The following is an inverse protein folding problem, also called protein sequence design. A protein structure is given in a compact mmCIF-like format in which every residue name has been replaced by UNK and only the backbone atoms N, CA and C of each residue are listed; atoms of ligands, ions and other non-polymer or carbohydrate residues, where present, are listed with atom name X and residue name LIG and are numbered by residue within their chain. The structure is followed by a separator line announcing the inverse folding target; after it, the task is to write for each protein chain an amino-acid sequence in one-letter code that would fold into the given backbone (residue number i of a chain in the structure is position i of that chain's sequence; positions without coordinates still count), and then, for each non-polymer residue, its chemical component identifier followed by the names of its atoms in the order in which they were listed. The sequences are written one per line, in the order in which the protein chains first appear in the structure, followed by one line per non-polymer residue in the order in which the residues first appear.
data_IF_258114475045
#
_entry.id   IF_258114475045
#
_cell.length_a   1.000
_cell.length_b   1.000
_cell.length_c   1.000
_cell.angle_alpha   90.00
_cell.angle_beta   90.00
_cell.angle_gamma   90.00
#
_symmetry.space_group_name_H-M   'P 1'
#
loop_
_entity.id
_entity.type
_entity.pdbx_description
1 polymer ?
#
# COMPACT_ATOMS: atom_id res chain seq x y z
N UNK A 1 -21.92 25.77 12.27
CA UNK A 1 -20.69 24.79 12.20
C UNK A 1 -21.41 23.98 11.22
N UNK A 2 -20.16 23.65 10.58
CA UNK A 2 -20.53 23.13 9.27
C UNK A 2 -21.29 21.90 9.35
N UNK A 3 -21.54 21.06 8.42
CA UNK A 3 -22.38 19.83 8.68
C UNK A 3 -21.09 18.93 8.95
N UNK A 4 -21.26 17.88 8.74
CA UNK A 4 -19.89 16.72 9.38
C UNK A 4 -19.48 16.77 8.73
N UNK A 5 -20.09 16.31 6.80
CA UNK A 5 -19.58 15.57 5.83
C UNK A 5 -19.12 16.53 4.99
N UNK A 6 -19.61 17.63 4.95
CA UNK A 6 -18.53 18.60 4.13
C UNK A 6 -16.92 19.13 4.64
N UNK A 7 -16.72 18.60 6.27
CA UNK A 7 -15.82 18.86 6.89
C UNK A 7 -14.60 17.22 6.53
N UNK A 8 -15.24 15.88 6.70
CA UNK A 8 -14.82 15.00 5.85
C UNK A 8 -14.38 15.45 4.88
N UNK A 9 -15.28 15.25 3.83
CA UNK A 9 -14.83 15.29 2.43
C UNK A 9 -13.92 16.64 2.35
N UNK A 10 -13.84 17.77 2.72
CA UNK A 10 -12.84 18.36 2.77
C UNK A 10 -11.30 18.28 3.07
N UNK A 11 -11.35 17.87 4.27
CA UNK A 11 -10.37 16.83 5.00
C UNK A 11 -9.53 15.99 4.17
N UNK A 12 -10.49 14.91 3.49
CA UNK A 12 -9.89 14.10 2.30
C UNK A 12 -9.44 14.45 1.10
N UNK A 13 -9.55 16.09 0.61
CA UNK A 13 -9.40 16.02 -0.44
C UNK A 13 -8.07 17.20 -0.26
N UNK A 14 -7.91 17.97 0.98
CA UNK A 14 -6.37 18.75 1.38
C UNK A 14 -5.37 18.13 1.15
N UNK A 15 -5.64 16.53 1.59
CA UNK A 15 -4.27 15.37 2.09
C UNK A 15 -4.11 14.90 0.30
N UNK A 16 -4.77 14.80 -0.67
CA UNK A 16 -4.28 14.52 -2.00
C UNK A 16 -3.29 15.82 -2.33
N UNK A 17 -2.90 16.67 -2.47
CA UNK A 17 -1.92 17.64 -3.23
C UNK A 17 -0.93 17.37 -2.25
N UNK A 18 -0.73 17.73 -0.68
CA UNK A 18 0.14 17.11 0.68
C UNK A 18 0.68 16.24 0.60
N UNK A 19 0.12 14.94 -0.02
CA UNK A 19 0.97 13.68 -0.23
C UNK A 19 1.27 13.58 -1.22
N UNK A 20 1.06 14.16 -2.67
CA UNK A 20 1.40 13.83 -3.41
C UNK A 20 2.93 14.79 -3.51
N UNK A 21 2.69 15.53 -3.12
CA UNK A 21 4.65 16.39 -3.02
C UNK A 21 5.40 15.85 -1.83
N UNK A 22 5.08 14.99 -1.28
CA UNK A 22 5.42 14.46 0.23
C UNK A 22 6.36 13.16 -0.70
N UNK A 23 5.17 12.01 -1.70
CA UNK A 23 5.25 11.36 -1.96
C UNK A 23 6.47 11.66 -3.28
N UNK A 24 6.07 12.78 -4.50
CA UNK A 24 7.32 12.98 -4.95
C UNK A 24 8.94 13.41 -4.32
N UNK A 25 8.63 13.72 -3.47
CA UNK A 25 9.98 14.04 -2.70
C UNK A 25 10.66 13.24 -2.14
N UNK A 26 9.34 12.11 -1.55
CA UNK A 26 10.68 10.59 -0.58
C UNK A 26 10.88 10.00 -2.20
N UNK A 27 10.00 9.89 -3.12
CA UNK A 27 10.25 9.02 -4.18
C UNK A 27 11.42 9.32 -4.83
N UNK A 28 11.45 10.28 -5.41
CA UNK A 28 12.92 10.75 -6.02
C UNK A 28 14.15 10.42 -5.36
N UNK A 29 14.26 10.83 -4.22
CA UNK A 29 15.17 10.38 -3.09
C UNK A 29 15.49 9.13 -3.10
N UNK A 30 14.41 8.30 -2.68
CA UNK A 30 14.98 6.88 -2.73
C UNK A 30 14.93 6.43 -3.74
N UNK A 31 14.66 7.03 -4.61
CA UNK A 31 14.59 5.75 -6.19
C UNK A 31 15.77 5.99 -6.43
N UNK A 32 16.71 6.97 -6.33
CA UNK A 32 18.24 7.47 -6.77
C UNK A 32 19.45 6.52 -5.96
N UNK A 33 18.61 6.99 -5.02
CA UNK A 33 19.53 5.87 -3.45
C UNK A 33 19.98 4.46 -3.82
N UNK A 34 18.69 4.31 -3.97
CA UNK A 34 18.25 2.36 -4.54
C UNK A 34 19.23 2.16 -5.78
N UNK A 35 19.15 2.91 -6.67
CA UNK A 35 19.86 2.83 -7.66
C UNK A 35 19.10 1.67 -8.79
N UNK A 36 17.57 2.31 -8.97
CA UNK A 36 16.73 2.15 -10.12
C UNK A 36 16.83 2.14 -11.31
N UNK A 37 16.57 1.80 -12.17
CA UNK A 37 17.04 1.59 -13.20
C UNK A 37 16.09 2.91 -13.86
N UNK A 38 16.64 4.09 -14.23
CA UNK A 38 16.17 5.15 -14.61
C UNK A 38 15.41 5.42 -15.73
N UNK A 39 14.32 4.48 -16.58
CA UNK A 39 13.24 5.07 -16.81
C UNK A 39 11.99 5.46 -16.93
N UNK A 40 11.34 6.63 -17.80
CA UNK A 40 10.60 7.59 -17.12
C UNK A 40 9.24 6.37 -16.76
N UNK A 41 8.46 5.62 -17.32
CA UNK A 41 7.85 4.39 -16.95
C UNK A 41 7.91 3.75 -16.03
N UNK A 42 9.36 3.12 -15.20
CA UNK A 42 9.16 3.01 -14.01
C UNK A 42 9.76 3.97 -12.99
N UNK A 43 10.00 5.13 -13.20
CA UNK A 43 9.95 5.84 -12.35
C UNK A 43 8.15 6.30 -12.09
N UNK A 44 7.48 6.58 -12.96
CA UNK A 44 5.82 6.85 -12.69
C UNK A 44 5.27 5.74 -12.03
N UNK A 45 6.04 4.82 -12.54
CA UNK A 45 4.89 3.64 -11.63
C UNK A 45 5.19 3.43 -10.08
N UNK A 46 6.64 3.39 -10.06
CA UNK A 46 7.27 3.68 -8.66
C UNK A 46 6.49 5.11 -7.73
N UNK A 47 6.39 5.84 -8.06
CA UNK A 47 5.62 7.19 -7.78
C UNK A 47 4.39 7.30 -7.62
N UNK A 48 3.34 6.36 -8.26
CA UNK A 48 1.86 6.21 -8.58
C UNK A 48 1.97 4.73 -6.87
N UNK A 49 2.62 4.34 -7.19
CA UNK A 49 2.31 3.07 -5.98
C UNK A 49 3.09 3.62 -4.37
N UNK A 50 3.97 4.67 -4.91
CA UNK A 50 4.67 5.40 -3.39
C UNK A 50 3.58 6.20 -2.96
N UNK A 51 2.83 6.90 -3.75
CA UNK A 51 1.84 7.98 -3.98
C UNK A 51 0.44 7.10 -3.13
N UNK A 52 0.08 6.73 -3.92
CA UNK A 52 -1.62 5.57 -3.63
C UNK A 52 -1.41 4.82 -1.81
N UNK A 53 0.28 4.38 -2.05
CA UNK A 53 0.27 3.63 -0.46
C UNK A 53 0.35 4.56 0.87
N UNK A 54 1.46 5.77 0.64
CA UNK A 54 1.16 7.17 1.72
C UNK A 54 -0.35 7.51 1.95
N UNK A 55 -0.95 7.77 0.53
CA UNK A 55 -2.36 7.60 1.06
C UNK A 55 -3.39 7.14 1.33
N UNK A 56 -3.53 6.00 1.22
CA UNK A 56 -4.08 5.10 2.35
C UNK A 56 -3.78 4.41 3.35
N UNK A 57 -2.50 4.82 3.35
CA UNK A 57 -1.95 4.68 5.05
C UNK A 57 -2.25 6.17 5.85
N UNK A 58 -2.50 7.41 4.82
CA UNK A 58 -3.16 8.07 5.98
C UNK A 58 -4.80 8.57 6.27
N UNK A 59 -5.63 8.28 4.64
CA UNK A 59 -6.90 7.41 5.71
C UNK A 59 -6.81 6.76 6.62
N UNK A 60 -6.47 5.96 6.81
CA UNK A 60 -6.37 4.78 7.85
C UNK A 60 -6.25 5.14 8.87
N UNK A 61 -4.93 5.88 8.92
CA UNK A 61 -5.01 6.48 10.37
C UNK A 61 -5.86 7.75 10.86
N UNK A 62 -6.63 8.88 9.99
CA UNK A 62 -7.60 8.88 9.68
C UNK A 62 -8.89 8.41 10.72
N UNK A 63 -9.35 7.62 9.42
CA UNK A 63 -9.99 6.34 10.04
C UNK A 63 -9.98 5.56 11.48
N UNK A 64 -8.82 5.91 11.87
CA UNK A 64 -8.78 4.79 13.41
C UNK A 64 -9.03 6.05 14.26
N UNK A 65 -9.03 7.13 13.65
CA UNK A 65 -8.88 8.02 14.73
C UNK A 65 -10.70 8.55 15.18
N UNK A 66 -11.17 8.50 13.77
CA UNK A 66 -12.47 9.09 13.96
C UNK A 66 -13.25 7.94 14.12
N UNK A 67 -12.82 6.73 14.42
CA UNK A 67 -13.92 5.68 15.00
C UNK A 67 -13.36 5.22 16.46
N UNK A 68 -12.31 5.56 17.05
CA UNK A 68 -12.01 5.66 18.71
C UNK A 68 -12.47 6.53 19.48
N UNK A 69 -12.73 6.41 20.40
CA UNK A 69 -13.34 7.65 21.09
C UNK A 69 -11.96 8.68 21.55
N UNK A 70 -10.41 7.70 21.78
CA UNK A 70 -9.15 8.81 22.11
C UNK A 70 -8.53 8.23 21.33
N UNK A 71 -7.51 9.24 20.70
CA UNK A 71 -6.04 8.93 20.37
C UNK A 71 -5.17 7.73 20.71
N UNK A 72 -5.06 7.90 21.82
CA UNK A 72 -4.31 6.94 22.85
C UNK A 72 -4.87 5.18 22.00
N UNK A 73 -6.33 5.19 22.00
CA UNK A 73 -6.94 3.80 21.69
C UNK A 73 -6.49 3.24 19.81
N UNK A 74 -6.62 4.75 19.30
CA UNK A 74 -6.57 4.45 18.05
C UNK A 74 -4.92 4.65 17.74
N UNK A 75 -3.78 4.67 18.63
CA UNK A 75 -2.52 4.50 18.09
C UNK A 75 -2.40 2.75 18.28
N UNK A 76 -2.66 2.54 19.51
CA UNK A 76 -2.70 0.95 20.08
C UNK A 76 -3.13 0.18 18.52
N UNK A 77 -4.40 0.16 18.42
CA UNK A 77 -5.45 -0.55 17.18
C UNK A 77 -4.35 -0.95 16.17
N UNK A 78 -4.28 0.78 15.65
CA UNK A 78 -3.31 1.16 14.26
C UNK A 78 -2.06 -0.08 14.32
N UNK A 79 -1.32 0.42 15.50
CA UNK A 79 0.11 -0.48 15.32
C UNK A 79 -0.11 -1.80 15.47
N UNK A 80 -1.08 -2.23 15.83
CA UNK A 80 -1.96 -3.88 16.19
C UNK A 80 -2.00 -4.06 14.60
N UNK A 81 -2.62 -3.59 13.66
CA UNK A 81 -2.71 -4.15 12.33
C UNK A 81 -1.74 -3.46 11.37
N UNK A 82 -1.31 -2.88 11.60
CA UNK A 82 0.11 -2.30 11.12
C UNK A 82 1.38 -3.38 10.78
N UNK A 83 1.35 -3.87 12.37
CA UNK A 83 2.37 -5.25 12.82
C UNK A 83 1.85 -6.61 11.67
N UNK A 84 0.75 -6.66 12.08
CA UNK A 84 0.04 -7.99 10.78
C UNK A 84 -0.16 -7.92 9.24
N UNK A 85 -0.10 -6.76 9.07
CA UNK A 85 -0.11 -5.95 7.43
C UNK A 85 1.42 -6.48 7.26
N UNK A 86 2.13 -5.92 8.33
CA UNK A 86 3.79 -5.91 7.82
C UNK A 86 4.24 -7.60 7.92
N UNK A 87 3.81 -8.58 8.67
CA UNK A 87 4.16 -9.80 8.67
C UNK A 87 3.11 -10.51 7.56
N UNK A 88 2.49 -10.59 6.86
CA UNK A 88 1.75 -10.96 5.86
C UNK A 88 1.69 -10.29 4.68
N UNK A 89 2.01 -9.49 4.71
CA UNK A 89 2.78 -8.72 3.27
C UNK A 89 2.94 -8.99 2.00
N UNK A 90 3.50 -10.48 2.40
CA UNK A 90 4.23 -10.91 1.47
C UNK A 90 5.62 -11.09 1.27
N UNK A 91 6.49 -10.43 2.19
CA UNK A 91 7.33 -10.15 2.22
C UNK A 91 8.37 -10.82 3.22
N UNK A 92 7.61 -10.78 4.74
CA UNK A 92 8.17 -11.74 5.43
C UNK A 92 7.91 -13.13 5.42
N UNK A 93 6.69 -13.79 4.87
CA UNK A 93 5.98 -14.91 4.86
C UNK A 93 5.25 -14.82 3.09
N UNK A 94 6.17 -15.28 2.38
CA UNK A 94 6.28 -15.51 1.14
C UNK A 94 4.63 -16.50 0.73
N UNK A 95 4.08 -15.53 0.12
CA UNK A 95 2.66 -16.37 -0.53
C UNK A 95 2.10 -17.85 -0.34
N UNK A 96 2.85 -18.27 -1.26
CA UNK A 96 3.25 -19.94 -1.42
C UNK A 96 3.25 -20.70 0.19
N UNK A 97 4.35 -20.10 0.71
CA UNK A 97 4.25 -20.79 2.21
C UNK A 97 3.25 -20.56 3.39
N UNK A 98 2.39 -19.39 2.99
CA UNK A 98 1.15 -19.24 3.54
C UNK A 98 0.02 -20.72 3.80
N UNK A 99 -0.15 -21.30 4.93
CA UNK A 99 -1.17 -22.69 4.66
C UNK A 99 -2.66 -22.03 4.18
N UNK A 100 -3.55 -22.73 3.64
CA UNK A 100 -4.34 -22.21 3.01
C UNK A 100 -5.42 -21.54 2.83
N UNK A 101 -6.01 -21.88 4.32
CA UNK A 101 -6.43 -21.12 5.18
C UNK A 101 -6.10 -20.22 5.84
N UNK A 102 -5.19 -19.73 5.74
CA UNK A 102 -4.91 -18.33 5.96
C UNK A 102 -4.53 -17.32 4.66
N UNK A 103 -4.66 -17.83 3.62
CA UNK A 103 -4.04 -17.35 2.22
C UNK A 103 -5.65 -16.39 1.91
N UNK A 104 -6.68 -15.99 2.30
CA UNK A 104 -7.66 -15.32 2.09
C UNK A 104 -7.05 -13.79 2.81
N UNK A 105 -5.95 -13.72 3.94
CA UNK A 105 -5.68 -12.52 4.89
C UNK A 105 -4.64 -11.93 3.87
N UNK A 106 -3.87 -12.39 3.09
CA UNK A 106 -2.76 -11.70 1.93
C UNK A 106 -3.53 -11.09 0.90
N UNK A 107 -4.54 -11.38 0.64
CA UNK A 107 -5.48 -10.29 -0.14
C UNK A 107 -6.52 -8.97 0.25
N UNK A 108 -7.09 -9.73 1.45
CA UNK A 108 -6.98 -8.08 2.18
C UNK A 108 -6.41 -7.49 2.67
N UNK A 109 -4.83 -7.67 2.81
CA UNK A 109 -3.96 -6.81 3.12
C UNK A 109 -3.36 -5.83 2.23
N UNK A 110 -3.59 -4.54 2.16
CA UNK A 110 -3.26 -3.25 1.73
C UNK A 110 -2.04 -3.12 1.06
N UNK A 111 -0.68 -3.77 1.72
CA UNK A 111 0.43 -3.74 2.06
C UNK A 111 0.36 -4.84 1.30
N UNK A 112 0.28 -6.09 1.15
CA UNK A 112 0.89 -7.24 0.57
C UNK A 112 0.50 -6.28 -1.50
N UNK A 113 -0.48 -5.80 -1.53
CA UNK A 113 -1.22 -5.23 -2.80
C UNK A 113 0.27 -3.69 -3.09
N UNK A 114 0.52 -3.58 -2.81
CA UNK A 114 1.72 -2.03 -2.50
C UNK A 114 2.93 -2.98 -2.96
N UNK A 115 3.52 -4.18 -2.18
CA UNK A 115 4.43 -4.72 -2.64
C UNK A 115 4.79 -5.32 -3.62
N UNK A 116 3.45 -6.52 -4.56
CA UNK A 116 3.10 -6.82 -5.49
C UNK A 116 3.55 -5.81 -6.63
N UNK A 117 2.58 -5.00 -6.35
CA UNK A 117 2.72 -3.55 -7.61
C UNK A 117 4.44 -2.89 -7.95
N UNK A 118 5.15 -2.88 -7.06
CA UNK A 118 6.46 -1.92 -6.42
C UNK A 118 7.09 -3.19 -7.18
N UNK A 119 7.46 -4.37 -6.99
CA UNK A 119 8.05 -5.67 -7.60
C UNK A 119 7.76 -5.83 -8.92
N UNK A 120 6.53 -5.88 -9.18
CA UNK A 120 6.04 -6.21 -10.49
C UNK A 120 6.41 -5.27 -11.40
N UNK A 121 6.25 -3.85 -11.20
CA UNK A 121 6.71 -2.65 -12.37
C UNK A 121 8.01 -2.56 -12.18
N UNK A 122 8.65 -2.72 -10.80
CA UNK A 122 10.37 -2.62 -10.84
C UNK A 122 11.46 -3.65 -11.63
N UNK A 123 10.82 -5.12 -11.56
CA UNK A 123 11.61 -6.16 -11.21
C UNK A 123 11.34 -7.02 -12.99
N UNK A 124 9.67 -6.86 -13.12
CA UNK A 124 8.89 -7.89 -14.14
C UNK A 124 9.54 -7.79 -15.25
N UNK A 125 9.81 -7.02 -15.88
CA UNK A 125 10.63 -7.22 -17.14
C UNK A 125 12.04 -6.97 -16.76
N UNK A 126 12.94 -7.59 -15.85
CA UNK A 126 14.28 -7.79 -15.91
C UNK A 126 14.67 -8.79 -16.10
N UNK A 127 15.20 -9.47 -17.25
CA UNK A 127 15.61 -10.75 -17.82
C UNK A 127 17.01 -10.75 -17.38
N UNK A 128 17.88 -10.14 -17.00
CA UNK A 128 18.83 -10.45 -16.27
C UNK A 128 19.36 -11.61 -15.23
N UNK A 129 20.04 -12.34 -15.50
CA UNK A 129 20.29 -13.48 -14.65
C UNK A 129 20.88 -13.42 -13.77
N UNK A 130 20.22 -14.31 -12.72
CA UNK A 130 20.65 -13.94 -11.05
C UNK A 130 22.30 -14.48 -11.14
N UNK A 131 22.79 -13.46 -10.62
CA UNK A 131 24.56 -14.01 -10.46
C UNK A 131 24.64 -14.85 -9.11
N UNK A 132 24.90 -16.14 -8.73
CA UNK A 132 25.03 -16.74 -7.47
C UNK A 132 24.81 -18.50 -7.59
N UNK A 133 25.83 -19.28 -6.67
CA UNK A 133 25.42 -20.75 -7.31
C UNK A 133 24.27 -21.32 -6.64
N UNK A 134 23.60 -20.46 -5.85
CA UNK A 134 22.17 -20.78 -5.56
C UNK A 134 21.40 -20.71 -6.32
N UNK A 135 21.14 -19.94 -7.57
CA UNK A 135 20.10 -19.51 -8.42
C UNK A 135 21.00 -20.11 -9.79
N UNK A 136 20.84 -21.28 -10.28
CA UNK A 136 21.24 -21.14 -11.46
C UNK A 136 20.48 -21.31 -13.01
N UNK A 137 21.09 -19.74 -13.18
CA UNK A 137 20.72 -19.37 -14.62
C UNK A 137 19.32 -18.77 -14.50
N UNK A 138 18.47 -18.86 -13.27
CA UNK A 138 17.55 -18.35 -13.45
C UNK A 138 17.45 -16.58 -13.34
N UNK A 139 16.89 -16.36 -14.04
CA UNK A 139 16.41 -14.90 -14.52
C UNK A 139 15.59 -14.35 -13.26
N UNK A 140 15.57 -12.79 -13.09
CA UNK A 140 14.83 -12.47 -12.13
C UNK A 140 13.31 -12.54 -11.86
N UNK A 141 12.90 -12.38 -13.24
CA UNK A 141 11.53 -12.79 -13.66
C UNK A 141 11.37 -14.19 -13.40
N UNK A 142 11.85 -15.32 -13.66
CA UNK A 142 11.44 -16.40 -13.26
C UNK A 142 11.85 -16.65 -11.55
N UNK A 143 12.44 -16.31 -11.03
CA UNK A 143 13.01 -16.13 -9.39
C UNK A 143 11.56 -15.57 -9.06
N UNK A 144 10.68 -14.47 -9.50
CA UNK A 144 9.45 -13.67 -9.01
C UNK A 144 8.67 -14.62 -9.06
N UNK A 145 8.44 -15.11 -10.37
CA UNK A 145 7.31 -15.83 -10.74
C UNK A 145 7.26 -17.25 -9.89
N UNK A 146 8.42 -18.00 -10.19
CA UNK A 146 8.58 -19.15 -9.38
C UNK A 146 8.25 -19.25 -7.29
N UNK A 147 9.09 -17.99 -6.70
CA UNK A 147 8.95 -17.92 -5.72
C UNK A 147 7.86 -17.08 -4.69
N UNK A 148 7.04 -15.82 -5.11
CA UNK A 148 6.19 -15.30 -5.03
C UNK A 148 4.54 -15.34 -5.94
N UNK A 149 4.70 -16.21 -7.10
CA UNK A 149 3.63 -16.55 -8.28
C UNK A 149 3.22 -14.92 -8.24
N UNK A 150 3.95 -13.97 -8.99
CA UNK A 150 3.91 -12.39 -8.99
C UNK A 150 3.39 -12.16 -11.19
N UNK A 151 2.90 -12.45 -11.45
CA UNK A 151 2.12 -12.20 -12.59
C UNK A 151 2.33 -10.93 -13.58
N UNK A 152 3.27 -10.25 -14.41
CA UNK A 152 3.01 -8.66 -14.95
C UNK A 152 1.55 -8.54 -15.27
N UNK A 153 0.82 -9.71 -16.04
CA UNK A 153 -0.59 -9.32 -16.54
C UNK A 153 -1.45 -8.66 -15.43
N UNK A 154 -1.28 -8.67 -14.63
CA UNK A 154 -1.79 -8.40 -12.77
C UNK A 154 -2.22 -6.88 -12.58
N UNK A 155 -0.99 -6.70 -13.02
CA UNK A 155 -0.66 -5.16 -12.24
C UNK A 155 -1.83 -4.08 -12.52
N UNK A 156 -2.79 -4.35 -13.78
CA UNK A 156 -3.83 -3.78 -13.65
C UNK A 156 -4.87 -3.67 -12.58
N UNK A 157 -4.88 -4.59 -12.37
CA UNK A 157 -5.50 -5.65 -10.97
C UNK A 157 -5.08 -4.65 -9.40
N UNK A 158 -3.69 -5.15 -9.58
CA UNK A 158 -3.31 -4.34 -8.55
C UNK A 158 -3.28 -2.48 -8.40
N UNK A 159 -3.43 -2.48 -9.36
CA UNK A 159 -3.65 -0.72 -9.29
C UNK A 159 -5.60 -0.62 -8.91
N UNK A 160 -6.39 -1.17 -9.59
CA UNK A 160 -7.71 -1.14 -8.97
C UNK A 160 -7.73 -1.53 -7.96
N UNK A 161 -6.94 -2.43 -7.25
CA UNK A 161 -7.39 -2.94 -5.28
C UNK A 161 -7.11 -1.99 -4.85
N UNK A 162 -5.72 -1.10 -5.16
CA UNK A 162 -4.83 -0.23 -4.09
C UNK A 162 -6.04 1.38 -4.17
N UNK A 163 -6.60 1.16 -5.22
CA UNK A 163 -7.37 2.42 -5.60
C UNK A 163 -9.39 2.26 -5.20
N UNK A 164 -9.01 1.31 -4.68
CA UNK A 164 -10.63 0.35 -4.24
C UNK A 164 -10.17 0.68 -2.81
N UNK A 165 -8.91 0.34 -1.83
CA UNK A 165 -8.44 0.45 -0.33
C UNK A 165 -9.05 1.72 -0.14
N UNK A 166 -7.87 2.71 -1.16
CA UNK A 166 -7.84 4.26 -0.24
C UNK A 166 -9.23 4.79 -0.87
N UNK A 167 -10.22 3.99 -1.52
CA UNK A 167 -11.87 5.05 -1.34
C UNK A 167 -12.36 4.37 -0.46
N UNK A 168 -11.95 2.80 0.04
CA UNK A 168 -12.54 2.63 1.12
C UNK A 168 -12.41 2.97 2.59
N UNK A 169 -11.07 3.21 3.11
CA UNK A 169 -10.78 4.01 4.12
C UNK A 169 -11.27 5.36 3.95
N UNK A 170 -11.91 5.90 2.83
CA UNK A 170 -12.13 8.08 2.68
C UNK A 170 -13.50 7.57 2.97
N UNK A 171 -14.07 6.36 2.93
CA UNK A 171 -15.46 6.06 2.81
C UNK A 171 -16.21 5.76 4.02
N UNK A 172 -15.14 4.85 5.02
CA UNK A 172 -15.07 4.34 6.03
C UNK A 172 -15.14 5.79 7.54
N UNK A 173 -13.88 6.40 7.19
CA UNK A 173 -14.32 8.01 7.88
C UNK A 173 -14.64 8.80 7.12
N UNK A 174 -15.21 9.56 6.45
CA UNK A 174 -16.38 9.98 6.05
C UNK A 174 -17.68 9.34 6.99
N UNK A 175 -18.25 8.52 6.88
CA UNK A 175 -19.15 7.93 7.35
C UNK A 175 -18.73 7.47 9.03
N UNK A 176 -18.13 7.38 9.49
CA UNK A 176 -17.40 7.10 10.59
C UNK A 176 -17.70 8.78 11.85
N UNK A 177 -17.44 9.92 11.27
CA UNK A 177 -17.65 11.36 11.21
C UNK A 177 -18.77 11.95 11.28
N UNK A 178 -19.97 11.03 10.69
CA UNK A 178 -21.44 11.39 10.46
C UNK A 178 -21.82 10.36 11.88
N UNK A 179 -21.67 9.37 11.70
CA UNK A 179 -22.07 8.44 12.89
C UNK A 179 -21.38 8.38 14.26
N UNK A 180 -19.94 9.35 14.28
CA UNK A 180 -19.41 9.24 15.72
C UNK A 180 -19.13 10.22 16.07
N UNK A 181 -20.26 11.74 15.93
CA UNK A 181 -19.99 12.75 16.65
C UNK A 181 -19.40 13.00 18.21
N UNK A 182 -18.40 12.61 18.25
CA UNK A 182 -18.41 12.42 19.74
C UNK A 182 -17.82 13.89 20.44
N UNK A 183 -18.07 14.83 19.28
CA UNK A 183 -17.82 16.36 20.25
C UNK A 183 -18.58 16.84 20.72
N UNK A 184 -20.45 16.00 20.46
CA UNK A 184 -21.28 16.61 21.28
C UNK A 184 -22.08 15.32 22.24
N UNK A 185 -21.13 14.65 23.52
CA UNK A 185 -21.34 14.15 24.57
C UNK A 185 -20.53 14.85 25.70
#
# INVERSE_FOLDING_TARGET
MYSAMPYAISQVLIELPYIFVQATVYGLIVYSMIGFEWTAEKFFWYLFFMYFTLLYFTYYGMMAVAVTPNHHIASIISAAFYGIWNLFSGFIVPRPSIPIWWRWYYWICPVSWTFYGLVVSQFGDLKTPLEGAEFPGQTVEEYFRSYYDFRHDFLGVVVAVILGFTLLFASIFTVSIRLFNFQRR
#
